data_IF_821560475973
#
_entry.id   IF_821560475973
#
_cell.length_a   1.000
_cell.length_b   1.000
_cell.length_c   1.000
_cell.angle_alpha   90.00
_cell.angle_beta   90.00
_cell.angle_gamma   90.00
#
_symmetry.space_group_name_H-M   'P 1'
#
loop_
_entity.id
_entity.type
_entity.pdbx_description
1 polymer ?
#
# COMPACT_ATOMS: atom_id res chain seq x y z
N UNK A 1 -18.28 57.89 38.64
CA UNK A 1 -17.85 56.47 38.55
C UNK A 1 -17.62 56.71 36.96
N UNK A 2 -15.80 56.68 37.46
CA UNK A 2 -14.75 56.57 36.26
C UNK A 2 -14.52 54.84 36.15
N UNK A 3 -15.60 54.53 35.08
CA UNK A 3 -15.21 53.01 33.85
C UNK A 3 -13.73 53.15 33.63
N UNK A 4 -12.65 52.57 34.20
CA UNK A 4 -12.04 52.37 33.39
C UNK A 4 -11.83 51.48 32.03
N UNK A 5 -11.30 51.91 31.08
CA UNK A 5 -11.26 51.52 29.64
C UNK A 5 -11.20 50.00 29.18
N UNK A 6 -11.49 49.45 28.85
CA UNK A 6 -11.44 47.56 28.77
C UNK A 6 -10.02 47.29 28.11
N UNK A 7 -9.56 48.27 27.16
CA UNK A 7 -7.65 47.75 26.46
C UNK A 7 -7.14 48.04 27.28
N UNK A 8 -7.47 48.16 28.48
CA UNK A 8 -5.89 47.74 29.74
C UNK A 8 -6.06 46.53 30.49
N UNK A 9 -7.55 45.61 29.91
CA UNK A 9 -7.03 43.88 30.87
C UNK A 9 -6.63 43.06 29.69
N UNK A 10 -6.08 43.45 28.93
CA UNK A 10 -5.62 42.96 27.63
C UNK A 10 -4.07 42.97 27.53
N UNK A 11 -3.74 43.59 28.24
CA UNK A 11 -1.71 43.73 28.55
C UNK A 11 -1.56 42.08 29.59
N UNK A 12 -0.91 41.30 28.20
CA UNK A 12 -1.02 39.88 29.03
C UNK A 12 0.48 40.26 30.00
N UNK A 13 0.08 39.68 31.09
CA UNK A 13 0.94 39.47 32.35
C UNK A 13 2.13 39.18 32.33
N UNK A 14 2.90 39.53 32.67
CA UNK A 14 4.76 39.22 32.66
C UNK A 14 4.74 37.70 32.59
N UNK A 15 3.82 37.11 33.28
CA UNK A 15 3.79 35.49 33.49
C UNK A 15 3.51 35.02 32.33
N UNK A 16 2.12 35.13 31.53
CA UNK A 16 1.38 35.17 30.02
C UNK A 16 2.61 35.24 29.52
N UNK A 17 3.35 36.35 29.07
CA UNK A 17 4.48 36.64 28.65
C UNK A 17 5.40 35.13 28.34
N UNK A 18 5.83 34.97 29.42
CA UNK A 18 6.80 34.00 30.05
C UNK A 18 6.61 32.81 29.42
N UNK A 19 5.29 32.04 29.93
CA UNK A 19 4.63 31.04 29.31
C UNK A 19 4.13 30.98 27.58
N UNK A 20 4.29 31.90 26.99
CA UNK A 20 4.21 31.61 25.81
C UNK A 20 5.60 31.67 25.24
N UNK A 21 6.95 32.16 25.56
CA UNK A 21 7.88 32.25 25.39
C UNK A 21 8.36 31.21 25.18
N UNK A 22 7.89 30.00 26.60
CA UNK A 22 8.30 28.51 26.73
C UNK A 22 7.89 28.04 25.78
N UNK A 23 6.95 27.88 25.39
CA UNK A 23 5.56 27.59 24.25
C UNK A 23 6.11 27.17 23.08
N UNK A 24 6.70 28.89 22.86
CA UNK A 24 7.14 29.20 21.69
C UNK A 24 9.00 28.39 21.24
N UNK A 25 9.81 28.37 22.56
CA UNK A 25 10.61 28.01 22.76
C UNK A 25 10.78 26.37 22.75
N UNK A 26 9.84 26.05 23.17
CA UNK A 26 9.18 24.09 22.74
C UNK A 26 8.89 23.90 21.24
N UNK A 27 8.18 24.68 21.06
CA UNK A 27 8.10 24.30 19.28
C UNK A 27 9.30 24.97 18.41
N UNK A 28 9.69 25.59 18.93
CA UNK A 28 11.11 26.06 18.13
C UNK A 28 12.03 25.13 17.90
N UNK A 29 12.38 24.36 19.30
CA UNK A 29 13.42 22.95 19.74
C UNK A 29 12.33 21.80 18.87
N UNK A 30 11.27 21.68 18.64
CA UNK A 30 10.69 20.24 18.01
C UNK A 30 10.64 21.11 16.31
N UNK A 31 10.04 21.96 16.13
CA UNK A 31 10.01 22.46 14.37
C UNK A 31 11.30 22.60 13.86
N UNK A 32 12.49 22.85 14.84
CA UNK A 32 13.89 23.26 13.90
C UNK A 32 14.35 22.42 13.62
N UNK A 33 14.35 20.70 14.63
CA UNK A 33 14.78 19.48 13.68
C UNK A 33 14.28 19.31 12.52
N UNK A 34 12.62 19.25 12.65
CA UNK A 34 11.96 18.62 11.43
C UNK A 34 12.05 19.66 10.07
N UNK A 35 12.04 20.59 10.42
CA UNK A 35 12.29 21.70 9.34
C UNK A 35 13.56 21.23 8.61
N UNK A 36 15.21 20.83 9.57
CA UNK A 36 16.20 20.64 9.25
C UNK A 36 16.33 19.54 8.48
N UNK A 37 15.53 18.75 8.96
CA UNK A 37 14.75 17.37 8.69
C UNK A 37 14.21 17.61 7.11
N UNK A 38 13.58 18.46 6.91
CA UNK A 38 12.70 18.38 5.39
C UNK A 38 13.75 18.87 4.42
N UNK A 39 14.42 19.86 4.93
CA UNK A 39 15.23 20.97 4.38
C UNK A 39 16.37 20.06 3.86
N UNK A 40 17.24 18.95 4.57
CA UNK A 40 18.23 17.80 4.15
C UNK A 40 17.75 16.61 3.16
N UNK A 41 16.31 16.64 3.68
CA UNK A 41 15.68 15.40 2.65
C UNK A 41 15.03 16.35 0.93
N UNK A 42 14.68 17.29 1.26
CA UNK A 42 14.74 17.84 0.14
C UNK A 42 16.09 18.21 -0.78
N UNK A 43 17.35 18.25 -0.53
CA UNK A 43 18.44 18.17 -0.88
C UNK A 43 19.04 17.09 -1.08
N UNK A 44 18.94 15.92 -0.67
CA UNK A 44 18.90 14.38 -0.65
C UNK A 44 18.12 13.52 -1.65
N UNK A 45 18.52 13.00 -2.41
CA UNK A 45 17.31 12.20 -3.32
C UNK A 45 17.18 11.01 -2.67
N UNK A 46 15.91 11.09 -1.79
CA UNK A 46 16.11 9.92 -0.52
C UNK A 46 15.54 8.94 -1.78
N UNK A 47 15.92 7.48 -1.15
CA UNK A 47 15.65 6.15 -1.79
C UNK A 47 13.84 6.04 -1.57
N UNK A 48 13.56 5.52 -2.94
CA UNK A 48 12.01 5.14 -2.64
C UNK A 48 12.05 4.24 -1.28
N UNK A 49 12.75 3.76 -0.80
CA UNK A 49 12.93 2.52 0.59
C UNK A 49 13.10 3.85 1.79
N UNK A 50 13.79 4.69 1.66
CA UNK A 50 13.54 5.52 2.65
C UNK A 50 12.04 6.38 2.89
N UNK A 51 11.50 7.24 1.47
CA UNK A 51 10.63 7.62 1.80
C UNK A 51 9.33 6.60 2.51
N UNK A 52 9.46 5.29 2.20
CA UNK A 52 8.41 3.57 2.21
C UNK A 52 8.68 4.27 4.02
N UNK A 53 10.00 3.85 4.55
CA UNK A 53 10.38 4.40 5.92
C UNK A 53 9.43 5.64 6.29
N UNK A 54 9.77 6.50 5.79
CA UNK A 54 9.11 7.77 6.90
C UNK A 54 7.74 7.74 6.29
N UNK A 55 6.70 7.39 5.67
CA UNK A 55 5.80 7.39 5.63
C UNK A 55 5.04 6.01 6.14
N UNK A 56 6.02 4.34 6.77
CA UNK A 56 4.91 4.08 7.59
C UNK A 56 5.53 4.57 8.95
N UNK A 57 6.73 5.35 8.93
CA UNK A 57 6.97 5.73 10.64
C UNK A 57 5.70 6.63 10.54
N UNK A 58 5.18 7.77 9.84
CA UNK A 58 4.23 8.68 9.77
C UNK A 58 2.67 8.43 9.72
N UNK A 59 2.51 6.96 9.51
CA UNK A 59 1.13 6.06 9.50
C UNK A 59 1.06 5.94 11.20
N UNK A 60 2.60 5.55 11.69
CA UNK A 60 2.44 5.04 13.52
C UNK A 60 2.62 3.43 13.21
N UNK A 61 2.47 2.45 12.24
CA UNK A 61 3.14 1.26 11.74
C UNK A 61 3.46 0.77 10.43
N UNK A 62 3.30 -0.23 10.75
CA UNK A 62 3.46 -1.33 9.31
C UNK A 62 2.02 -1.75 8.64
N UNK A 63 1.36 -1.68 9.57
CA UNK A 63 -0.44 -1.97 9.23
C UNK A 63 -1.18 -0.93 8.38
N UNK A 64 -0.86 -1.38 7.07
CA UNK A 64 -2.12 -0.35 6.14
C UNK A 64 -3.77 -1.06 6.25
N UNK A 65 -4.60 -0.71 5.70
CA UNK A 65 -6.27 -1.12 5.52
C UNK A 65 -6.00 -2.39 5.08
N UNK A 66 -5.30 -3.02 3.80
CA UNK A 66 -5.23 -4.07 3.23
C UNK A 66 -4.84 -5.48 4.30
N UNK A 67 -3.78 -4.71 5.73
CA UNK A 67 -2.57 -5.37 6.60
C UNK A 67 -1.61 -5.02 6.30
N UNK A 68 -0.46 -5.77 6.83
CA UNK A 68 0.74 -5.93 7.00
C UNK A 68 1.11 -6.23 6.02
N UNK A 69 2.14 -5.12 4.83
CA UNK A 69 2.68 -6.06 3.76
C UNK A 69 4.25 -6.63 4.28
N UNK A 70 4.35 -8.26 4.38
CA UNK A 70 5.31 -8.49 4.91
C UNK A 70 6.73 -8.83 3.71
N UNK A 71 6.51 -8.74 2.76
CA UNK A 71 6.75 -9.09 1.38
C UNK A 71 8.09 -7.90 1.56
N UNK A 72 7.79 -6.67 1.99
CA UNK A 72 8.40 -5.25 1.62
C UNK A 72 9.64 -4.84 2.14
N UNK A 73 10.79 -4.44 1.43
CA UNK A 73 11.93 -3.92 1.48
C UNK A 73 12.49 -3.46 3.05
N UNK A 74 11.41 -3.06 3.28
CA UNK A 74 11.58 -2.10 4.77
C UNK A 74 11.64 -3.18 6.44
N UNK A 75 10.45 -4.13 5.93
CA UNK A 75 10.12 -5.45 6.93
C UNK A 75 11.41 -6.12 6.77
N UNK A 76 12.26 -6.17 5.60
CA UNK A 76 13.64 -7.50 5.49
C UNK A 76 13.19 -8.24 3.97
N UNK A 77 12.18 -7.95 3.56
CA UNK A 77 11.57 -8.58 2.52
C UNK A 77 12.67 -8.36 0.99
N UNK A 78 13.60 -9.81 0.14
CA UNK A 78 14.43 -9.57 -0.71
C UNK A 78 14.11 -10.18 -2.01
N UNK A 79 14.97 -9.25 -2.63
CA UNK A 79 15.39 -10.62 -4.21
C UNK A 79 15.81 -11.31 -4.34
N UNK A 80 15.86 -12.34 -4.78
CA UNK A 80 16.66 -13.69 -4.58
C UNK A 80 17.29 -13.59 -6.40
N UNK A 81 16.49 -13.60 -7.40
CA UNK A 81 16.83 -14.09 -8.57
C UNK A 81 15.54 -14.19 -9.26
N UNK A 82 16.09 -14.23 -10.75
CA UNK A 82 15.26 -13.61 -11.77
C UNK A 82 15.49 -14.64 -12.84
N UNK A 83 14.63 -14.96 -13.91
CA UNK A 83 14.65 -15.94 -14.97
C UNK A 83 15.16 -15.23 -16.71
N UNK A 84 15.08 -14.05 -16.01
CA UNK A 84 14.96 -12.99 -17.32
C UNK A 84 16.10 -11.49 -16.80
N UNK A 85 16.50 -11.55 -17.25
CA UNK A 85 17.21 -10.15 -17.24
C UNK A 85 16.07 -8.39 -17.23
N UNK A 86 16.32 -7.58 -16.37
CA UNK A 86 15.23 -6.37 -16.06
C UNK A 86 15.73 -5.10 -17.22
N UNK A 87 15.08 -4.50 -17.25
CA UNK A 87 15.12 -2.98 -18.15
C UNK A 87 16.22 -2.06 -16.93
N UNK A 88 17.02 -1.29 -17.18
CA UNK A 88 18.06 -0.62 -16.30
C UNK A 88 17.06 0.04 -15.54
N UNK A 89 17.01 0.22 -14.28
CA UNK A 89 16.10 1.08 -13.52
C UNK A 89 14.64 0.64 -12.80
N UNK A 90 14.92 -0.33 -13.63
CA UNK A 90 13.23 -1.31 -13.46
C UNK A 90 13.50 -2.94 -12.46
N UNK A 91 14.57 -3.30 -12.17
CA UNK A 91 14.87 -4.28 -11.55
C UNK A 91 13.46 -4.96 -10.16
N UNK A 92 13.77 -6.00 -10.05
CA UNK A 92 13.30 -6.71 -9.26
C UNK A 92 12.95 -6.35 -8.07
N UNK A 93 13.44 -5.76 -7.08
CA UNK A 93 13.10 -4.97 -5.86
C UNK A 93 12.63 -3.86 -5.73
N UNK A 94 11.69 -3.39 -6.98
CA UNK A 94 10.80 -2.73 -7.03
C UNK A 94 9.69 -2.71 -7.13
N UNK A 95 9.24 -4.18 -6.84
CA UNK A 95 8.33 -5.00 -6.56
C UNK A 95 7.89 -4.94 -5.38
N UNK A 96 9.06 -4.69 -4.85
CA UNK A 96 8.11 -5.04 -2.84
C UNK A 96 9.27 -3.74 -2.04
N UNK A 97 9.61 -2.77 -2.78
CA UNK A 97 9.59 -1.16 -2.18
C UNK A 97 8.37 -0.37 -1.72
N UNK A 98 7.58 -1.09 -1.34
CA UNK A 98 6.02 -0.60 -0.99
C UNK A 98 5.19 1.30 -1.74
N UNK A 99 6.68 1.33 -3.13
CA UNK A 99 6.45 2.92 -3.66
C UNK A 99 5.85 2.60 -5.19
N UNK A 100 4.62 2.21 -5.44
CA UNK A 100 3.92 2.19 -6.44
C UNK A 100 3.26 3.40 -6.64
N UNK A 101 3.66 3.97 -7.35
CA UNK A 101 3.16 5.70 -8.21
C UNK A 101 3.75 5.94 -9.39
N UNK A 102 2.92 6.58 -9.83
CA UNK A 102 3.25 7.25 -11.39
C UNK A 102 4.77 7.56 -11.41
N UNK A 103 4.61 8.05 -10.53
CA UNK A 103 6.19 8.85 -10.69
C UNK A 103 7.60 8.36 -9.98
N UNK A 104 7.11 6.62 -9.52
CA UNK A 104 8.41 5.50 -9.81
C UNK A 104 8.45 4.48 -10.46
N UNK A 105 9.13 3.99 -10.92
CA UNK A 105 9.41 2.82 -11.93
C UNK A 105 9.02 1.82 -11.09
N UNK A 106 8.03 1.03 -11.93
CA UNK A 106 7.69 -0.26 -11.57
C UNK A 106 9.09 -1.56 -11.93
N UNK A 107 8.71 -2.63 -11.70
CA UNK A 107 9.86 -3.57 -12.82
C UNK A 107 8.87 -4.05 -13.59
N UNK A 108 10.10 -3.87 -14.88
CA UNK A 108 10.18 -4.51 -16.64
C UNK A 108 10.98 -5.77 -16.78
N UNK A 109 10.42 -6.72 -16.94
CA UNK A 109 11.59 -7.30 -17.98
C UNK A 109 12.66 -6.52 -18.96
N UNK A 110 13.55 -7.23 -19.25
CA UNK A 110 13.99 -6.17 -20.35
C UNK A 110 13.95 -6.67 -21.97
N UNK A 111 12.94 -7.71 -22.21
CA UNK A 111 12.78 -7.94 -23.55
C UNK A 111 11.00 -8.84 -23.29
N UNK A 112 10.10 -9.03 -23.88
CA UNK A 112 8.69 -9.82 -23.80
C UNK A 112 8.82 -11.17 -23.48
N UNK A 113 10.39 -11.95 -22.95
CA UNK A 113 10.18 -13.00 -23.18
C UNK A 113 9.33 -13.78 -21.99
N UNK A 114 8.44 -14.94 -22.00
CA UNK A 114 7.62 -15.18 -21.23
C UNK A 114 8.25 -16.65 -21.19
N UNK A 115 7.39 -17.65 -20.04
CA UNK A 115 7.17 -17.64 -18.49
C UNK A 115 8.70 -16.23 -18.07
N UNK A 116 8.28 -15.66 -17.04
CA UNK A 116 9.21 -15.49 -16.04
C UNK A 116 8.98 -15.65 -14.54
N UNK A 117 10.05 -16.32 -14.03
CA UNK A 117 9.77 -16.25 -12.64
C UNK A 117 10.80 -15.31 -11.76
N UNK A 118 10.34 -14.33 -10.80
CA UNK A 118 11.12 -13.75 -10.05
C UNK A 118 11.20 -14.65 -8.64
N UNK A 119 11.84 -14.82 -7.94
CA UNK A 119 12.14 -15.49 -6.62
C UNK A 119 12.24 -13.72 -5.48
N UNK A 120 11.67 -14.16 -4.63
CA UNK A 120 11.80 -13.27 -3.14
C UNK A 120 11.72 -13.93 -1.82
N UNK A 121 12.60 -13.72 -0.66
CA UNK A 121 12.18 -13.81 0.62
C UNK A 121 11.49 -13.05 1.68
N UNK A 122 11.15 -13.29 2.84
CA UNK A 122 10.54 -12.42 3.52
C UNK A 122 11.66 -12.97 4.60
N UNK A 123 11.61 -12.22 5.79
CA UNK A 123 12.50 -11.98 6.45
C UNK A 123 12.75 -13.23 7.90
N UNK A 124 11.65 -13.89 7.76
CA UNK A 124 11.39 -15.00 8.67
C UNK A 124 10.35 -15.64 7.81
N UNK A 125 10.33 -17.08 8.73
CA UNK A 125 8.93 -17.42 8.93
C UNK A 125 7.68 -16.81 9.02
N UNK A 126 6.52 -16.62 7.88
CA UNK A 126 5.82 -15.31 8.53
C UNK A 126 4.52 -16.43 7.43
N UNK A 127 3.35 -15.82 8.37
CA UNK A 127 1.79 -16.19 7.78
C UNK A 127 1.19 -14.98 7.00
N UNK A 128 0.98 -15.62 6.00
CA UNK A 128 0.12 -14.67 4.65
C UNK A 128 -1.33 -15.39 4.89
N UNK A 129 -2.57 -14.04 4.53
CA UNK A 129 -3.70 -14.49 4.28
C UNK A 129 -3.91 -13.30 2.56
N UNK A 130 -3.66 -13.23 2.02
CA UNK A 130 -3.88 -12.20 1.23
C UNK A 130 -2.55 -11.77 0.24
N UNK A 131 -2.96 -11.54 -1.19
CA UNK A 131 -1.76 -10.95 -2.26
C UNK A 131 -2.35 -10.18 -3.04
N UNK A 132 -1.74 -9.31 -3.01
CA UNK A 132 -2.13 -8.06 -4.31
C UNK A 132 -0.92 -7.88 -5.22
N UNK A 133 -1.39 -7.33 -6.43
CA UNK A 133 -0.31 -7.29 -7.83
C UNK A 133 -1.41 -6.02 -8.40
N UNK A 134 -0.24 -5.19 -8.27
CA UNK A 134 -0.58 -3.85 -8.81
C UNK A 134 0.02 -3.76 -10.11
N UNK A 135 -0.89 -3.38 -10.99
CA UNK A 135 -0.59 -2.83 -12.43
C UNK A 135 0.36 -1.21 -12.53
N UNK A 136 1.40 -1.41 -13.21
CA UNK A 136 1.88 0.01 -13.22
C UNK A 136 1.11 1.46 -13.82
N UNK A 137 0.35 2.05 -13.17
CA UNK A 137 -0.53 3.23 -13.92
C UNK A 137 0.45 3.92 -15.22
N UNK A 138 1.52 4.08 -15.06
CA UNK A 138 2.74 5.20 -16.05
C UNK A 138 3.04 3.99 -17.06
N UNK A 139 2.88 2.44 -17.29
CA UNK A 139 2.96 2.15 -18.44
C UNK A 139 1.91 1.56 -19.50
N UNK A 140 2.53 1.24 -20.60
CA UNK A 140 1.08 0.80 -21.31
C UNK A 140 0.67 -0.15 -20.72
N UNK A 141 -0.55 -0.37 -20.98
CA UNK A 141 -1.48 -1.73 -20.79
C UNK A 141 -1.21 -2.60 -21.54
N UNK A 142 -0.35 -3.11 -22.86
CA UNK A 142 -0.32 -4.30 -23.16
C UNK A 142 0.86 -4.31 -22.81
N UNK A 143 1.89 -3.81 -21.91
CA UNK A 143 2.58 -4.58 -21.25
C UNK A 143 2.67 -4.97 -19.94
N UNK A 144 1.33 -4.64 -19.34
CA UNK A 144 0.80 -5.24 -18.04
C UNK A 144 0.99 -6.35 -17.91
N UNK A 145 1.47 -7.06 -16.43
CA UNK A 145 1.21 -8.62 -16.53
C UNK A 145 -0.79 -8.71 -16.33
N UNK A 146 -0.84 -9.80 -17.11
CA UNK A 146 -1.85 -10.62 -17.35
C UNK A 146 -2.05 -11.40 -16.32
N UNK A 147 -1.68 -12.71 -17.24
CA UNK A 147 -1.74 -14.07 -16.22
C UNK A 147 -0.39 -14.13 -14.93
N UNK A 148 -0.78 -14.54 -14.00
CA UNK A 148 -0.07 -14.87 -13.17
C UNK A 148 -0.02 -15.97 -12.04
N UNK A 149 1.03 -16.67 -11.22
CA UNK A 149 0.93 -17.43 -10.24
C UNK A 149 2.27 -17.24 -8.91
N UNK A 150 1.04 -17.30 -7.95
CA UNK A 150 2.27 -16.73 -7.10
C UNK A 150 2.37 -18.25 -5.93
N UNK A 151 3.36 -18.71 -6.06
CA UNK A 151 4.08 -19.78 -5.26
C UNK A 151 4.91 -19.73 -3.90
N UNK A 152 4.88 -20.25 -3.21
CA UNK A 152 5.12 -20.49 -1.74
C UNK A 152 6.23 -21.35 -1.18
N UNK A 153 7.02 -21.21 -0.46
CA UNK A 153 7.77 -22.69 0.28
C UNK A 153 8.15 -22.01 1.53
N UNK A 154 8.12 -22.59 2.31
CA UNK A 154 8.84 -22.85 3.95
C UNK A 154 10.79 -23.53 3.65
N UNK A 155 10.73 -24.14 2.88
CA UNK A 155 11.87 -25.42 2.91
C UNK A 155 13.30 -24.64 1.61
N UNK A 156 13.13 -23.94 1.08
CA UNK A 156 14.03 -23.41 0.34
C UNK A 156 13.76 -22.27 -1.01
N UNK A 157 14.94 -21.32 -1.09
CA UNK A 157 14.90 -20.73 -2.18
C UNK A 157 14.66 -21.81 -3.77
N UNK A 158 14.41 -22.87 -3.63
CA UNK A 158 14.91 -23.60 -5.02
C UNK A 158 13.41 -24.65 -5.16
N UNK A 159 13.01 -24.83 -3.43
CA UNK A 159 11.37 -25.68 -3.61
C UNK A 159 11.70 -26.40 -2.72
N UNK A 160 10.43 -27.63 -2.28
CA UNK A 160 9.03 -27.43 -3.28
C UNK A 160 8.39 -26.42 -3.25
N UNK A 161 7.89 -25.72 -4.12
CA UNK A 161 6.53 -24.64 -4.24
C UNK A 161 5.71 -25.32 -4.57
N UNK A 162 4.65 -24.39 -3.01
CA UNK A 162 3.13 -24.95 -3.30
C UNK A 162 2.52 -23.54 -4.23
N UNK A 163 1.56 -23.83 -4.83
CA UNK A 163 0.57 -22.56 -5.14
C UNK A 163 -0.23 -22.01 -3.75
N UNK A 164 0.39 -20.75 -3.92
CA UNK A 164 -0.77 -19.41 -3.04
C UNK A 164 -1.85 -19.03 -3.85
N UNK A 165 -1.44 -18.14 -5.04
CA UNK A 165 -2.73 -18.06 -5.52
C UNK A 165 -2.38 -17.77 -6.96
N UNK A 166 -3.03 -17.95 -7.81
CA UNK A 166 -3.37 -18.03 -9.46
C UNK A 166 -4.07 -17.05 -9.97
N UNK A 167 -4.25 -16.34 -10.99
CA UNK A 167 -5.24 -15.65 -11.50
C UNK A 167 -4.71 -14.27 -12.93
N UNK A 168 -5.79 -14.03 -13.40
CA UNK A 168 -5.39 -13.01 -14.61
C UNK A 168 -5.71 -11.75 -14.07
N UNK A 169 -5.49 -10.48 -14.38
CA UNK A 169 -5.24 -8.95 -13.87
C UNK A 169 -6.59 -8.88 -15.23
N UNK A 170 -7.50 -8.51 -15.21
CA UNK A 170 -8.35 -7.78 -15.92
C UNK A 170 -8.51 -6.26 -15.99
N UNK A 171 -7.90 -5.95 -16.99
CA UNK A 171 -7.39 -4.30 -17.08
C UNK A 171 -8.24 -3.60 -17.52
N UNK A 172 -9.76 -3.82 -18.29
CA UNK A 172 -10.93 -3.28 -18.75
C UNK A 172 -11.54 -3.20 -17.51
N UNK A 173 -11.47 -2.85 -16.20
CA UNK A 173 -11.90 -2.44 -15.14
C UNK A 173 -11.23 -1.33 -14.75
N UNK A 174 -10.13 -0.93 -15.10
CA UNK A 174 -8.54 -0.51 -14.75
C UNK A 174 -8.63 0.95 -15.44
N UNK A 175 -9.76 0.51 -15.92
CA UNK A 175 -9.10 2.06 -17.27
C UNK A 175 -9.98 3.55 -16.89
N UNK A 176 -9.57 3.77 -15.71
CA UNK A 176 -10.37 5.29 -15.23
C UNK A 176 -9.44 5.79 -14.58
N UNK A 177 -7.98 5.68 -14.44
CA UNK A 177 -7.19 6.47 -13.86
C UNK A 177 -6.59 7.45 -15.12
N UNK A 178 -7.04 8.70 -15.01
CA UNK A 178 -6.40 9.79 -16.15
C UNK A 178 -5.48 10.06 -15.35
N UNK A 179 -4.30 10.88 -15.99
CA UNK A 179 -2.77 11.54 -15.50
C UNK A 179 -3.50 12.43 -14.72
N UNK A 180 -3.21 12.53 -13.45
CA UNK A 180 -3.44 14.35 -12.66
C UNK A 180 -2.98 15.33 -14.18
N UNK A 181 -3.73 16.06 -14.73
CA UNK A 181 -2.85 17.18 -15.32
C UNK A 181 -2.61 18.12 -13.44
N UNK A 182 -1.41 18.43 -13.55
CA UNK A 182 -1.19 19.20 -12.27
C UNK A 182 -1.06 20.54 -12.77
N UNK A 183 -2.33 20.98 -12.29
CA UNK A 183 -2.32 22.33 -12.57
C UNK A 183 -3.06 22.69 -10.36
N UNK A 184 -2.02 22.69 -9.56
CA UNK A 184 -2.46 22.92 -8.28
C UNK A 184 -2.06 22.21 -7.21
N UNK A 185 -1.93 22.72 -5.99
CA UNK A 185 -1.68 21.75 -4.74
C UNK A 185 -2.07 20.50 -4.41
N UNK A 186 -1.18 19.30 -3.72
CA UNK A 186 -1.69 18.23 -3.47
C UNK A 186 -2.46 18.19 -2.12
N UNK A 187 -3.92 18.07 -2.31
CA UNK A 187 -4.98 17.92 -1.35
C UNK A 187 -5.08 16.68 -1.23
N UNK A 188 -4.97 15.91 0.34
CA UNK A 188 -5.11 14.58 0.60
C UNK A 188 -6.04 13.61 0.04
N UNK A 189 -6.98 14.03 -0.83
CA UNK A 189 -8.22 13.35 -1.33
C UNK A 189 -7.50 12.88 -2.48
N UNK A 190 -6.24 12.39 -3.54
CA UNK A 190 -5.63 12.37 -4.50
C UNK A 190 -5.15 10.91 -4.10
N UNK A 191 -4.89 10.61 -2.99
CA UNK A 191 -4.67 9.30 -2.24
C UNK A 191 -5.65 7.89 -2.42
N UNK A 192 -6.85 8.22 -2.40
CA UNK A 192 -8.07 7.57 -2.05
C UNK A 192 -8.81 6.91 -3.43
N UNK A 193 -8.51 7.60 -4.37
CA UNK A 193 -9.26 7.40 -5.74
C UNK A 193 -8.15 6.22 -6.81
N UNK A 194 -6.89 5.85 -6.16
CA UNK A 194 -5.68 4.93 -7.07
C UNK A 194 -6.10 3.69 -6.75
N UNK A 195 -6.60 3.58 -5.35
CA UNK A 195 -7.11 2.43 -4.53
C UNK A 195 -8.35 1.57 -5.23
N UNK A 196 -8.91 2.16 -6.06
CA UNK A 196 -10.48 1.90 -6.11
C UNK A 196 -10.39 0.47 -7.35
N UNK A 197 -8.79 0.06 -7.71
CA UNK A 197 -9.54 -1.15 -8.93
C UNK A 197 -8.02 -2.06 -8.72
N UNK A 198 -7.51 -2.00 -7.63
CA UNK A 198 -6.39 -3.29 -7.39
C UNK A 198 -7.50 -4.53 -7.36
N UNK A 199 -6.94 -5.07 -8.00
CA UNK A 199 -6.95 -6.48 -7.77
C UNK A 199 -6.41 -7.32 -6.12
N UNK A 200 -7.63 -7.59 -5.26
CA UNK A 200 -7.28 -8.12 -4.22
C UNK A 200 -7.42 -9.67 -4.27
N UNK A 201 -6.69 -10.31 -3.66
CA UNK A 201 -6.78 -12.07 -3.47
C UNK A 201 -6.85 -12.49 -2.17
N UNK A 202 -7.28 -12.76 -1.64
CA UNK A 202 -7.74 -13.69 -0.41
C UNK A 202 -7.49 -14.90 -0.18
N UNK A 203 -6.30 -15.33 0.77
CA UNK A 203 -6.14 -16.88 0.62
C UNK A 203 -6.27 -17.31 1.74
N UNK A 204 -5.68 -18.83 2.25
CA UNK A 204 -6.38 -19.50 3.55
C UNK A 204 -4.91 -18.88 4.09
N UNK A 205 -4.80 -19.07 5.52
CA UNK A 205 -3.61 -18.69 6.51
C UNK A 205 -2.35 -19.38 5.63
N UNK A 206 -1.72 -19.01 5.36
CA UNK A 206 -0.56 -19.72 4.68
C UNK A 206 0.77 -19.41 4.87
N UNK A 207 1.73 -20.67 5.61
CA UNK A 207 3.17 -20.35 6.19
C UNK A 207 4.00 -19.53 4.76
N UNK A 208 4.97 -18.75 5.05
CA UNK A 208 5.98 -18.43 3.61
C UNK A 208 7.17 -18.07 4.44
N UNK A 209 7.94 -18.13 3.36
CA UNK A 209 9.50 -17.34 3.48
C UNK A 209 10.11 -17.25 2.22
N UNK A 210 10.46 -18.29 1.20
CA UNK A 210 9.80 -17.90 0.03
C UNK A 210 9.14 -17.55 -0.77
N UNK A 211 8.83 -17.12 -1.38
CA UNK A 211 8.20 -16.51 -2.92
C UNK A 211 8.37 -16.84 -4.00
N UNK A 212 7.74 -17.37 -5.10
CA UNK A 212 7.64 -17.40 -6.51
C UNK A 212 6.85 -16.96 -7.34
N UNK A 213 6.90 -15.49 -7.74
CA UNK A 213 5.96 -14.91 -8.86
C UNK A 213 6.44 -15.37 -10.24
N UNK A 214 5.74 -16.25 -10.75
CA UNK A 214 5.76 -16.78 -12.20
C UNK A 214 4.42 -15.56 -13.57
N UNK A 215 5.25 -15.28 -14.48
CA UNK A 215 4.39 -14.32 -14.87
C UNK A 215 4.54 -15.34 -16.40
N UNK A 216 2.90 -15.42 -16.59
CA UNK A 216 2.77 -15.84 -17.60
C UNK A 216 2.68 -15.45 -18.91
N UNK A 217 1.67 -14.42 -19.03
CA UNK A 217 1.07 -13.68 -20.25
C UNK A 217 1.43 -12.08 -19.78
N UNK A 218 1.37 -10.99 -20.68
CA UNK A 218 1.19 -9.81 -20.37
C UNK A 218 -0.02 -9.26 -21.45
N UNK A 219 -0.54 -8.17 -21.45
CA UNK A 219 -1.53 -7.48 -22.26
C UNK A 219 -1.17 -7.93 -23.87
N UNK A 220 -0.50 -8.35 -24.31
CA UNK A 220 -0.06 -8.20 -26.15
C UNK A 220 1.14 -7.43 -26.50
N UNK A 221 2.22 -7.20 -25.60
CA UNK A 221 3.01 -6.40 -25.82
C UNK A 221 4.44 -7.25 -26.61
N UNK A 222 5.21 -7.02 -27.53
CA UNK A 222 6.25 -7.48 -28.01
C UNK A 222 7.49 -7.19 -27.10
N UNK A 223 7.44 -6.16 -26.79
CA UNK A 223 8.93 -5.30 -26.01
C UNK A 223 8.78 -5.72 -24.81
N UNK A 224 8.29 -5.88 -23.49
CA UNK A 224 8.62 -6.18 -22.79
C UNK A 224 6.80 -6.24 -22.05
N UNK A 225 7.27 -6.59 -20.63
CA UNK A 225 6.31 -6.71 -19.76
C UNK A 225 6.66 -6.32 -18.25
N UNK A 226 5.55 -5.72 -17.79
CA UNK A 226 5.62 -4.47 -16.71
C UNK A 226 4.83 -4.72 -15.15
N UNK A 227 5.53 -4.72 -13.94
CA UNK A 227 4.57 -4.81 -12.68
C UNK A 227 4.67 -3.54 -12.07
N UNK A 228 3.78 -3.39 -10.97
CA UNK A 228 4.15 -1.85 -10.30
C UNK A 228 5.19 -2.72 -8.85
N UNK A 229 3.85 -3.45 -8.12
CA UNK A 229 3.94 -4.12 -7.09
C UNK A 229 3.46 -5.36 -7.07
N UNK A 230 3.88 -5.83 -6.41
CA UNK A 230 3.72 -7.40 -5.58
C UNK A 230 3.47 -7.31 -3.96
N UNK A 231 2.63 -7.18 -3.26
CA UNK A 231 2.33 -7.77 -2.07
C UNK A 231 2.15 -8.72 -1.39
N UNK A 232 2.78 -9.57 -0.34
CA UNK A 232 2.01 -10.56 0.79
C UNK A 232 1.32 -9.80 1.85
N UNK A 233 0.52 -10.36 2.21
CA UNK A 233 -0.05 -9.74 3.48
C UNK A 233 -0.56 -10.16 4.24
N UNK A 234 -0.96 -10.31 5.53
CA UNK A 234 -1.60 -10.72 6.97
C UNK A 234 -2.48 -9.36 7.29
N UNK A 235 -3.48 -9.41 7.33
CA UNK A 235 -4.70 -9.50 7.60
C UNK A 235 -6.06 -9.30 8.32
N UNK A 236 -5.68 -9.35 9.81
CA UNK A 236 -6.07 -9.72 10.79
C UNK A 236 -7.79 -9.78 10.56
N UNK A 237 -8.39 -11.00 10.32
CA UNK A 237 -9.55 -10.89 10.50
C UNK A 237 -9.97 -10.24 11.77
N UNK A 238 -10.86 -9.61 12.09
CA UNK A 238 -11.45 -9.03 12.89
C UNK A 238 -13.13 -10.23 12.85
N UNK A 239 -13.35 -11.42 13.52
CA UNK A 239 -15.02 -12.07 14.04
C UNK A 239 -15.43 -10.64 14.58
N UNK A 240 -16.44 -10.24 13.91
CA UNK A 240 -17.12 -9.68 14.55
C UNK A 240 -18.08 -11.26 14.61
N UNK A 241 -18.36 -11.06 16.28
CA UNK A 241 -19.21 -12.39 16.35
C UNK A 241 -20.66 -11.78 15.47
N UNK A 242 -20.96 -12.41 14.82
CA UNK A 242 -23.00 -12.65 14.71
C UNK A 242 -23.43 -12.67 15.37
N UNK A 243 -24.21 -12.72 16.44
CA UNK A 243 -24.93 -12.39 17.84
C UNK A 243 -26.39 -12.30 16.51
N UNK A 244 -26.33 -13.80 16.22
CA UNK A 244 -27.70 -13.79 15.46
C UNK A 244 -28.93 -13.54 16.92
N UNK A 245 -29.53 -12.50 16.52
CA UNK A 245 -30.79 -12.40 17.40
C UNK A 245 -31.64 -13.01 17.13
N UNK A 246 -32.12 -14.06 17.37
CA UNK A 246 -32.96 -15.13 17.16
C UNK A 246 -33.88 -14.45 17.44
N UNK A 247 -35.04 -13.42 16.30
CA UNK A 247 -36.11 -13.10 16.81
C UNK A 247 -36.92 -14.31 16.91
N UNK A 248 -37.49 -14.93 17.88
CA UNK A 248 -38.85 -15.81 18.23
C UNK A 248 -39.69 -15.09 17.49
N UNK A 249 -40.60 -15.50 16.56
CA UNK A 249 -41.54 -15.18 15.62
C UNK A 249 -42.45 -14.05 16.31
N UNK A 250 -43.45 -13.38 15.69
CA UNK A 250 -44.46 -13.01 15.66
C UNK A 250 -45.16 -13.58 14.14
N UNK A 251 -46.00 -14.78 14.27
CA UNK A 251 -47.02 -14.90 13.26
C UNK A 251 -48.16 -14.26 13.25
N UNK A 252 -47.91 -13.25 11.85
CA UNK A 252 -48.93 -12.49 11.35
C UNK A 252 -49.98 -13.57 10.72
N UNK A 253 -51.27 -13.54 11.76
CA UNK A 253 -52.28 -14.51 11.15
C UNK A 253 -52.99 -13.66 10.32
N UNK A 254 -53.46 -13.15 9.28
CA UNK A 254 -54.31 -12.87 8.10
C UNK A 254 -55.76 -13.07 8.33
N UNK A 255 -56.65 -12.78 9.22
CA UNK A 255 -57.65 -13.06 9.03
C UNK A 255 -58.74 -12.50 8.15
N UNK A 256 -58.91 -13.17 7.11
CA UNK A 256 -60.05 -12.28 5.79
C UNK A 256 -61.42 -12.34 6.67
N UNK A 257 -61.89 -11.34 6.30
CA UNK A 257 -63.25 -10.79 6.28
C UNK A 257 -64.37 -11.21 5.57
N UNK A 258 -65.28 -12.32 5.29
CA UNK A 258 -66.55 -12.52 4.24
C UNK A 258 -67.43 -11.48 4.17
N UNK A 259 -67.91 -11.12 3.26
CA UNK A 259 -68.98 -10.40 3.36
C UNK A 259 -70.20 -10.21 3.73
N UNK A 260 -70.34 -8.86 4.06
CA UNK A 260 -72.40 -8.77 4.71
C UNK A 260 -72.52 -7.16 4.02
#
# INVERSE_FOLDING_TARGET
MNRRPWWIRLRPTREELRSYAVVAGILTVIATPVLLLVREMAETQLAPEEFARIAIALRGGFAGPDGTNYLNTVFGGSYIRGSVASAPGHQPPRLIDTWATVRVPGWRSADATLPVDLDFALPNDLTVNRAILRPHPGEPTSTWVREFRVEVSTTGAEGPYTLLVAGELDHSTISGVRPPEITGRASEAQLTEDRLNVPVFDVPDTAVRWVRLRILSNGGSDAYTSLAELELLYASRVTVPVTSTTTTGVSVTGSRRPPS
#
